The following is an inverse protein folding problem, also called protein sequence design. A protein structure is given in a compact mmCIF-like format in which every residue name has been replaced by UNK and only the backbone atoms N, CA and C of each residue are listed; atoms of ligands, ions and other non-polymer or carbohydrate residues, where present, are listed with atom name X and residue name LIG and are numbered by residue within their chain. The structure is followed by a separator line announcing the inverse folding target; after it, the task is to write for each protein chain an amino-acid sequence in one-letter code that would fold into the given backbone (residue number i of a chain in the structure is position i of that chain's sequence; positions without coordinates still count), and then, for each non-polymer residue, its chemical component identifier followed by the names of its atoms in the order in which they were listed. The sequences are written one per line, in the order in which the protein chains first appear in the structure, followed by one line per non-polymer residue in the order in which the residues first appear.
data_IF_995333379394
#
_entry.id   IF_995333379394
#
_cell.length_a   1.000
_cell.length_b   1.000
_cell.length_c   1.000
_cell.angle_alpha   90.00
_cell.angle_beta   90.00
_cell.angle_gamma   90.00
#
_symmetry.space_group_name_H-M   'P 1'
#
loop_
_entity.id
_entity.type
_entity.pdbx_description
1 polymer ?
#
# COMPACT_ATOMS: atom_id res chain seq x y z
N UNK A 1 -9.92 -16.07 8.37
CA UNK A 1 -8.65 -16.29 7.46
C UNK A 1 -7.75 -15.04 7.80
N UNK A 2 -6.56 -15.46 8.73
CA UNK A 2 -5.76 -14.88 9.55
C UNK A 2 -4.47 -14.19 8.47
N UNK A 3 -4.18 -13.01 8.38
CA UNK A 3 -3.51 -12.23 7.92
C UNK A 3 -1.97 -12.50 7.47
N UNK A 4 -1.65 -13.68 8.55
CA UNK A 4 -0.13 -14.18 9.32
C UNK A 4 -0.31 -15.37 8.17
N UNK A 5 -1.04 -16.14 6.75
CA UNK A 5 -0.40 -17.08 6.60
C UNK A 5 0.15 -16.20 5.10
N UNK A 6 1.31 -16.28 4.74
CA UNK A 6 2.05 -15.91 3.32
C UNK A 6 2.04 -17.08 2.46
N UNK A 7 1.09 -17.81 2.29
CA UNK A 7 0.70 -18.72 1.08
C UNK A 7 -0.51 -18.21 0.42
N UNK A 8 0.22 -18.46 -0.59
CA UNK A 8 -0.46 -17.90 -1.98
C UNK A 8 -1.97 -18.70 -1.98
N UNK A 9 -2.77 -18.39 -2.32
CA UNK A 9 -4.10 -18.91 -2.67
C UNK A 9 -4.60 -18.10 -4.00
N UNK A 10 -5.29 -18.82 -4.48
CA UNK A 10 -5.32 -18.48 -6.59
C UNK A 10 -7.04 -18.09 -5.96
N UNK A 11 -6.99 -16.36 -6.44
CA UNK A 11 -8.33 -15.78 -6.17
C UNK A 11 -9.46 -16.22 -7.18
N UNK A 12 -9.07 -16.34 -8.54
CA UNK A 12 -9.69 -17.45 -9.30
C UNK A 12 -10.28 -16.28 -10.54
N UNK A 13 -9.08 -15.40 -10.41
CA UNK A 13 -9.51 -13.73 -11.49
C UNK A 13 -8.28 -13.97 -12.37
N UNK A 14 -8.92 -14.06 -13.50
CA UNK A 14 -7.54 -13.70 -15.10
C UNK A 14 -7.08 -12.79 -14.71
N UNK A 15 -5.80 -12.87 -15.53
CA UNK A 15 -5.01 -11.78 -15.76
C UNK A 15 -5.50 -9.90 -16.33
N UNK A 16 -6.57 -10.32 -17.21
CA UNK A 16 -7.38 -9.02 -17.77
C UNK A 16 -8.81 -8.26 -16.13
N UNK A 17 -9.10 -9.28 -15.65
CA UNK A 17 -9.65 -9.16 -14.72
C UNK A 17 -8.94 -8.38 -13.53
N UNK A 18 -7.62 -9.25 -13.65
CA UNK A 18 -6.88 -8.12 -12.37
C UNK A 18 -6.30 -6.77 -12.99
N UNK A 19 -5.88 -6.43 -14.25
CA UNK A 19 -5.59 -5.37 -14.78
C UNK A 19 -6.85 -4.19 -14.59
N UNK A 20 -8.11 -4.90 -14.53
CA UNK A 20 -9.39 -4.10 -14.65
C UNK A 20 -9.61 -3.64 -13.32
N UNK A 21 -9.75 -4.50 -12.09
CA UNK A 21 -9.40 -4.08 -10.93
C UNK A 21 -8.72 -3.61 -10.36
N UNK A 22 -7.19 -3.36 -11.09
CA UNK A 22 -6.14 -2.34 -10.41
C UNK A 22 -6.37 -0.88 -11.30
N UNK A 23 -6.93 -0.54 -12.20
CA UNK A 23 -7.52 0.59 -13.10
C UNK A 23 -8.77 1.51 -12.46
N UNK A 24 -9.80 0.21 -12.07
CA UNK A 24 -11.22 0.80 -12.32
C UNK A 24 -11.80 0.17 -10.13
N UNK A 25 -10.63 -0.48 -9.66
CA UNK A 25 -11.28 -0.82 -8.18
C UNK A 25 -11.74 -0.04 -6.97
N UNK A 26 -13.14 0.32 -6.41
CA UNK A 26 -12.73 0.74 -5.28
C UNK A 26 -11.66 0.52 -4.42
N UNK A 27 -10.68 1.47 -5.05
CA UNK A 27 -9.62 1.62 -3.49
C UNK A 27 -10.26 2.30 -2.42
N UNK A 28 -11.95 3.43 -2.24
CA UNK A 28 -12.14 3.58 -0.98
C UNK A 28 -12.79 2.46 -0.49
N UNK A 29 -13.12 0.84 -1.01
CA UNK A 29 -13.32 0.37 -0.17
C UNK A 29 -12.61 -0.51 0.29
N UNK A 30 -11.09 -0.74 -0.27
CA UNK A 30 -10.13 -1.32 0.67
C UNK A 30 -9.40 -0.22 1.57
N UNK A 31 -9.55 0.69 0.92
CA UNK A 31 -8.55 1.89 1.84
C UNK A 31 -9.72 2.37 3.19
N UNK A 32 -10.92 1.91 3.08
CA UNK A 32 -11.92 2.55 3.77
C UNK A 32 -11.92 2.77 5.20
N UNK A 33 -11.06 1.59 5.83
CA UNK A 33 -10.55 1.65 7.37
C UNK A 33 -9.48 2.89 7.26
N UNK A 34 -8.53 2.90 6.42
CA UNK A 34 -7.91 3.65 6.55
C UNK A 34 -8.12 5.65 6.48
N UNK A 35 -9.16 5.83 5.60
CA UNK A 35 -9.69 6.83 5.42
C UNK A 35 -10.16 7.99 6.53
N UNK A 36 -9.62 7.97 7.84
CA UNK A 36 -9.32 8.62 8.45
C UNK A 36 -7.94 9.33 8.81
N UNK A 37 -6.96 8.59 7.68
CA UNK A 37 -5.31 9.43 7.37
C UNK A 37 -5.84 10.41 6.54
N UNK A 38 -5.18 11.65 7.17
CA UNK A 38 -5.57 13.13 6.31
C UNK A 38 -4.70 12.87 4.86
N UNK A 39 -3.74 11.85 4.73
CA UNK A 39 -3.13 11.88 3.76
C UNK A 39 -3.68 11.18 2.60
N UNK A 40 -5.01 10.54 3.04
CA UNK A 40 -5.65 9.71 2.04
C UNK A 40 -6.87 10.90 1.40
N UNK A 41 -7.15 11.73 2.06
CA UNK A 41 -8.06 12.99 1.93
C UNK A 41 -7.38 14.04 0.91
N UNK A 42 -5.74 14.19 1.23
CA UNK A 42 -5.07 15.18 0.02
C UNK A 42 -5.40 15.04 -1.51
N UNK A 43 -5.64 16.12 -1.94
CA UNK A 43 -5.75 15.98 -3.30
C UNK A 43 -4.78 17.40 -3.58
N UNK A 44 -4.42 17.00 -5.03
CA UNK A 44 -3.92 15.84 -5.99
C UNK A 44 -3.52 14.67 -5.22
N UNK A 45 -3.98 13.26 -5.75
CA UNK A 45 -3.08 11.93 -5.37
C UNK A 45 -1.48 12.22 -5.95
N UNK A 46 -1.34 11.45 -5.78
CA UNK A 46 0.52 11.58 -6.30
C UNK A 46 -0.03 10.91 -7.83
N UNK A 47 0.91 11.12 -8.35
CA UNK A 47 1.26 10.60 -9.85
C UNK A 47 1.45 8.91 -9.63
N UNK A 48 1.72 8.62 -11.08
CA UNK A 48 1.63 6.99 -11.23
C UNK A 48 3.24 6.66 -10.94
N UNK A 49 4.41 7.45 -10.76
CA UNK A 49 5.61 7.61 -10.23
C UNK A 49 5.99 8.26 -9.12
N UNK A 50 4.88 8.46 -8.13
CA UNK A 50 5.09 8.63 -6.55
C UNK A 50 4.02 7.60 -6.20
N UNK A 51 4.35 7.49 -4.81
CA UNK A 51 3.60 6.97 -3.95
C UNK A 51 3.75 7.22 -2.46
N UNK A 52 2.60 7.25 -1.78
CA UNK A 52 2.89 7.36 -0.10
C UNK A 52 3.56 6.34 0.35
N UNK A 53 4.44 7.18 1.66
CA UNK A 53 4.99 6.13 2.74
C UNK A 53 4.88 6.39 3.93
N UNK A 54 4.59 5.94 4.77
CA UNK A 54 4.52 6.02 6.23
C UNK A 54 5.78 5.33 6.87
N UNK A 55 5.50 5.89 8.36
CA UNK A 55 6.59 5.65 8.93
C UNK A 55 6.15 6.07 11.01
N UNK A 56 5.75 5.18 11.57
CA UNK A 56 5.71 3.87 11.29
C UNK A 56 4.65 3.44 10.52
N UNK A 57 4.81 1.77 10.47
CA UNK A 57 3.38 1.16 9.39
C UNK A 57 1.97 1.25 9.60
N UNK A 58 1.42 1.31 8.85
CA UNK A 58 -0.06 1.89 9.14
C UNK A 58 -0.89 0.46 10.16
N UNK A 59 -0.36 0.00 10.08
CA UNK A 59 -0.80 -1.60 10.81
C UNK A 59 -0.28 -1.94 12.38
N UNK A 60 0.61 -1.07 12.55
CA UNK A 60 1.44 -0.76 13.62
C UNK A 60 0.10 -0.17 14.98
N UNK A 61 0.48 -0.22 15.87
CA UNK A 61 0.28 0.13 17.03
C UNK A 61 0.28 1.77 17.13
N UNK A 62 1.58 1.69 17.15
CA UNK A 62 2.13 2.99 16.94
C UNK A 62 1.54 4.24 16.36
N UNK A 63 1.16 3.88 14.76
CA UNK A 63 0.76 4.33 13.65
C UNK A 63 -0.69 4.35 13.60
N UNK A 64 -1.37 3.05 14.39
CA UNK A 64 -2.76 3.28 14.58
C UNK A 64 -3.55 3.78 15.86
N UNK A 65 -2.60 4.34 16.67
CA UNK A 65 -3.06 5.01 17.70
C UNK A 65 -2.41 6.30 18.00
N UNK A 66 -0.99 6.88 16.67
CA UNK A 66 -0.47 7.98 17.06
C UNK A 66 -0.93 9.03 15.63
N UNK A 67 0.16 9.46 15.49
CA UNK A 67 0.07 10.40 14.13
C UNK A 67 1.12 10.04 13.36
N UNK A 68 1.52 9.04 12.19
CA UNK A 68 1.98 8.34 10.91
C UNK A 68 2.63 9.69 10.41
N UNK A 69 4.01 9.58 10.07
CA UNK A 69 4.97 10.52 8.98
C UNK A 69 4.31 9.84 7.98
N UNK A 70 3.94 10.74 7.20
CA UNK A 70 3.48 10.69 6.14
C UNK A 70 4.74 11.33 4.62
N UNK A 71 4.99 10.76 3.85
CA UNK A 71 5.46 11.49 2.39
C UNK A 71 5.23 10.99 1.00
N UNK A 72 5.55 11.55 0.15
CA UNK A 72 5.50 11.31 -0.92
C UNK A 72 7.10 10.79 -1.54
N UNK A 73 7.10 9.95 -1.87
CA UNK A 73 8.76 9.30 -2.74
C UNK A 73 8.30 8.49 -3.76
N UNK A 74 9.25 8.15 -4.41
CA UNK A 74 9.40 7.84 -5.75
C UNK A 74 8.99 6.16 -5.57
N UNK A 75 8.02 5.74 -6.29
CA UNK A 75 7.48 4.47 -6.88
C UNK A 75 8.87 3.32 -6.81
N UNK A 76 9.68 3.45 -7.31
CA UNK A 76 11.04 2.94 -7.22
C UNK A 76 11.68 2.64 -5.75
N UNK A 77 12.13 3.88 -5.29
CA UNK A 77 12.24 4.08 -4.10
C UNK A 77 11.27 3.51 -3.18
N UNK A 78 10.46 2.87 -2.83
CA UNK A 78 9.32 3.04 -1.86
C UNK A 78 9.49 0.90 -2.56
N UNK A 79 9.79 0.52 -3.59
CA UNK A 79 9.69 -0.74 -3.66
C UNK A 79 10.82 -1.14 -3.77
N UNK A 80 12.32 -0.48 -3.63
CA UNK A 80 13.36 -0.41 -3.26
C UNK A 80 13.21 -1.02 -1.65
N UNK A 81 12.82 -0.06 -1.12
CA UNK A 81 13.20 -0.09 0.19
C UNK A 81 12.19 -1.40 0.96
N UNK A 82 11.16 -1.61 0.38
CA UNK A 82 10.18 -2.77 0.96
C UNK A 82 10.79 -4.02 0.75
N UNK A 83 11.60 -4.08 -1.02
CA UNK A 83 12.31 -5.58 -1.17
C UNK A 83 13.41 -5.57 -0.12
N UNK A 84 14.25 -4.52 0.24
CA UNK A 84 15.58 -4.55 1.02
C UNK A 84 14.90 -5.08 2.67
N UNK A 85 13.56 -5.02 2.89
CA UNK A 85 13.17 -4.79 4.08
C UNK A 85 12.47 -6.38 4.50
N UNK A 86 12.15 -7.22 3.21
CA UNK A 86 12.09 -8.41 3.18
C UNK A 86 13.23 -9.42 2.89
N UNK A 87 14.37 -8.77 2.87
CA UNK A 87 15.53 -9.47 2.47
C UNK A 87 15.80 -9.91 1.52
N UNK A 88 15.40 -9.27 0.20
CA UNK A 88 15.37 -9.70 -1.17
C UNK A 88 16.37 -8.56 -2.01
N UNK A 89 17.71 -9.54 -2.40
CA UNK A 89 19.11 -8.82 -2.70
C UNK A 89 18.16 -8.07 -3.93
N UNK A 90 18.86 -6.84 -4.13
CA UNK A 90 18.66 -5.95 -5.31
C UNK A 90 19.77 -5.60 -5.59
N UNK A 91 20.16 -6.16 -7.09
CA UNK A 91 21.42 -5.22 -7.74
C UNK A 91 21.58 -4.03 -8.46
#
# INVERSE_FOLDING_TARGET
MAADDTAWVSLGVGYTDFVAWCLTGELDHLYGPLAGIDAYKARPRPAFEATYSFYPFLWTREATNGKPDVRVIGADECLRLRLELFGFAIS
#
